data_IF_644104565357
#
_entry.id   IF_644104565357
#
_cell.length_a   1.000
_cell.length_b   1.000
_cell.length_c   1.000
_cell.angle_alpha   90.00
_cell.angle_beta   90.00
_cell.angle_gamma   90.00
#
_symmetry.space_group_name_H-M   'P 1'
#
loop_
_entity.id
_entity.type
_entity.pdbx_description
1 polymer ?
#
# COMPACT_ATOMS: atom_id res chain seq x y z
N UNK A 1 21.24 -8.22 10.01
CA UNK A 1 20.27 -9.09 9.66
C UNK A 1 19.97 -8.04 8.10
N UNK A 2 18.70 -9.27 7.11
CA UNK A 2 18.22 -8.18 5.80
C UNK A 2 17.63 -7.56 6.46
N UNK A 3 17.53 -6.09 6.21
CA UNK A 3 16.13 -4.92 6.50
C UNK A 3 14.85 -5.51 5.30
N UNK A 4 14.01 -5.95 5.22
CA UNK A 4 12.78 -5.67 3.92
C UNK A 4 12.56 -5.06 3.53
N UNK A 5 12.43 -4.70 2.27
CA UNK A 5 11.99 -3.65 1.35
C UNK A 5 10.68 -2.91 1.10
N UNK A 6 9.86 -2.18 1.73
CA UNK A 6 8.46 -2.37 1.79
C UNK A 6 7.87 -1.01 0.96
N UNK A 7 6.93 -1.04 0.30
CA UNK A 7 6.29 -0.65 -0.81
C UNK A 7 5.04 0.08 0.13
N UNK A 8 4.89 1.48 0.27
CA UNK A 8 3.56 2.05 0.94
C UNK A 8 2.59 2.68 0.27
N UNK A 9 1.80 2.29 0.56
CA UNK A 9 0.48 2.47 -0.04
C UNK A 9 -1.10 3.25 0.77
N UNK A 10 -0.85 4.85 0.82
CA UNK A 10 -1.92 5.26 1.57
C UNK A 10 -3.09 5.71 0.79
N UNK A 11 -4.27 5.39 1.73
CA UNK A 11 -5.61 5.15 0.94
C UNK A 11 -6.21 6.19 1.89
N UNK A 12 -6.87 7.72 0.83
CA UNK A 12 -7.89 8.47 1.43
C UNK A 12 -9.31 7.90 1.03
N UNK A 13 -10.04 7.80 1.62
CA UNK A 13 -11.65 7.54 1.25
C UNK A 13 -12.47 8.27 1.74
N UNK A 14 -13.22 8.85 0.96
CA UNK A 14 -14.64 9.21 0.92
C UNK A 14 -13.66 10.96 1.28
N UNK A 15 -14.07 11.81 2.30
CA UNK A 15 -13.48 13.51 2.48
C UNK A 15 -12.68 13.53 3.50
N UNK A 16 -12.24 12.38 4.44
CA UNK A 16 -11.36 11.68 5.51
C UNK A 16 -9.88 12.03 4.85
N UNK A 17 -9.43 13.20 5.57
CA UNK A 17 -7.51 13.60 5.32
C UNK A 17 -6.80 13.47 6.48
N UNK A 18 -6.04 12.53 6.41
CA UNK A 18 -5.38 12.55 7.39
C UNK A 18 -3.81 13.25 6.84
N UNK A 19 -3.25 14.34 6.98
CA UNK A 19 -2.20 14.79 6.12
C UNK A 19 -0.95 14.05 6.92
N UNK A 20 -0.53 13.56 7.62
CA UNK A 20 0.60 12.90 7.86
C UNK A 20 0.48 10.84 7.99
N UNK A 21 -0.73 10.50 7.36
CA UNK A 21 -0.91 9.32 7.57
C UNK A 21 0.44 8.48 6.61
N UNK A 22 0.98 9.16 5.43
CA UNK A 22 1.89 8.53 4.79
C UNK A 22 3.39 8.64 5.56
N UNK A 23 3.63 10.13 6.20
CA UNK A 23 4.66 9.36 7.12
C UNK A 23 4.67 8.50 8.47
N UNK A 24 4.00 8.61 8.68
CA UNK A 24 3.16 7.63 10.23
C UNK A 24 3.84 6.33 9.58
N UNK A 25 2.73 5.62 8.39
CA UNK A 25 3.26 4.52 8.00
C UNK A 25 4.80 4.52 7.51
N UNK A 26 5.53 4.88 7.20
CA UNK A 26 6.58 5.19 6.91
C UNK A 26 7.71 5.04 8.25
N UNK A 27 6.99 5.37 9.26
CA UNK A 27 8.01 5.67 10.75
C UNK A 27 7.60 3.84 11.24
N UNK A 28 6.30 3.50 10.64
CA UNK A 28 5.90 1.97 11.58
C UNK A 28 6.28 1.29 11.34
N UNK A 29 6.55 1.21 9.68
CA UNK A 29 7.78 0.30 9.09
C UNK A 29 8.99 -0.04 9.10
N UNK A 30 9.47 1.26 9.90
CA UNK A 30 10.73 1.43 10.01
C UNK A 30 11.37 0.72 11.49
N UNK A 31 9.99 1.05 12.33
CA UNK A 31 9.99 0.42 13.99
C UNK A 31 9.63 -1.29 13.70
N UNK A 32 9.09 -1.46 12.61
CA UNK A 32 9.14 -3.31 12.29
C UNK A 32 10.38 -3.51 11.41
N UNK A 33 11.59 -3.10 11.45
CA UNK A 33 13.08 -3.36 10.37
C UNK A 33 12.34 -3.56 9.70
N UNK A 34 11.28 -2.45 8.48
CA UNK A 34 11.59 -2.98 7.26
C UNK A 34 12.09 -1.23 6.15
N UNK A 35 12.77 -1.89 5.24
CA UNK A 35 13.04 0.20 4.94
C UNK A 35 12.03 0.11 3.60
N UNK A 36 11.18 1.76 4.04
CA UNK A 36 10.31 2.05 2.54
C UNK A 36 10.67 2.67 1.77
N UNK A 37 10.31 2.17 0.30
CA UNK A 37 11.07 1.90 -0.48
C UNK A 37 10.33 2.93 -1.60
N UNK A 38 9.10 3.03 -1.29
CA UNK A 38 8.17 3.72 -2.26
C UNK A 38 6.82 4.29 -1.34
N UNK A 39 5.95 4.72 -2.25
CA UNK A 39 5.05 5.51 -1.59
C UNK A 39 3.62 5.66 -2.69
N UNK A 40 2.72 4.90 -2.77
CA UNK A 40 1.49 5.21 -3.60
C UNK A 40 0.47 5.61 -2.99
N UNK A 41 -0.23 6.75 -3.26
CA UNK A 41 -1.34 7.27 -2.75
C UNK A 41 -2.62 7.31 -3.96
N UNK A 42 -3.67 6.82 -3.43
CA UNK A 42 -5.01 6.50 -3.92
C UNK A 42 -6.00 7.27 -3.58
N UNK A 43 -7.44 7.12 -4.01
CA UNK A 43 -8.08 8.40 -3.54
C UNK A 43 -9.72 7.57 -3.88
N UNK A 44 -10.54 7.11 -2.90
CA UNK A 44 -11.48 6.58 -3.18
C UNK A 44 -12.56 7.04 -2.57
N UNK A 45 -13.45 7.17 -3.25
CA UNK A 45 -14.83 7.77 -2.77
C UNK A 45 -15.58 6.25 -2.08
N UNK A 46 -15.49 5.25 -2.64
CA UNK A 46 -15.50 3.87 -1.92
C UNK A 46 -14.76 3.01 -1.83
N UNK A 47 -14.15 1.73 -1.04
CA UNK A 47 -13.64 1.21 -1.40
C UNK A 47 -14.41 0.01 -2.69
N UNK A 48 -13.23 -0.42 -3.18
CA UNK A 48 -13.53 -1.81 -4.11
C UNK A 48 -13.36 -3.21 -3.70
N UNK A 49 -14.87 -3.43 -4.08
CA UNK A 49 -14.71 -4.96 -2.92
C UNK A 49 -13.48 -5.85 -3.45
N UNK A 50 -13.12 -5.95 -4.82
CA UNK A 50 -12.06 -6.94 -4.95
C UNK A 50 -10.75 -6.15 -4.38
N UNK A 51 -10.34 -4.90 -4.47
CA UNK A 51 -9.02 -3.86 -5.10
C UNK A 51 -8.62 -3.43 -3.43
N UNK A 52 -9.68 -3.22 -3.11
CA UNK A 52 -9.90 -1.48 -2.06
C UNK A 52 -9.52 0.02 -3.40
N UNK A 53 -8.19 -0.38 -3.46
CA UNK A 53 -8.15 1.13 -4.64
C UNK A 53 -8.35 0.96 -6.01
N UNK A 54 -8.79 -0.38 -6.46
CA UNK A 54 -9.44 -0.48 -7.93
C UNK A 54 -8.13 -1.18 -8.92
N UNK A 55 -8.58 -1.57 -9.95
CA UNK A 55 -7.66 -2.33 -10.47
C UNK A 55 -6.63 -1.71 -11.42
N UNK A 56 -6.31 -0.39 -11.91
CA UNK A 56 -5.88 0.58 -12.54
C UNK A 56 -4.91 0.77 -11.31
N UNK A 57 -5.07 0.94 -10.25
CA UNK A 57 -3.88 1.11 -9.13
C UNK A 57 -3.48 0.21 -8.40
N UNK A 58 -3.89 -0.68 -8.47
CA UNK A 58 -3.04 -2.47 -8.16
C UNK A 58 -2.30 -2.48 -9.45
N UNK A 59 -2.43 -2.27 -10.84
CA UNK A 59 -1.65 -2.17 -12.02
C UNK A 59 -0.37 -1.85 -12.00
N UNK A 60 -1.26 -0.01 -11.58
CA UNK A 60 0.20 0.90 -11.05
C UNK A 60 1.32 0.71 -9.90
N UNK A 61 0.39 0.40 -8.53
CA UNK A 61 1.41 -0.94 -7.49
C UNK A 61 2.73 -1.65 -7.64
N UNK A 62 1.73 -2.30 -8.59
CA UNK A 62 2.94 -3.64 -8.97
C UNK A 62 3.99 -3.06 -9.80
N UNK A 63 3.34 -2.38 -10.62
CA UNK A 63 4.74 -1.32 -11.70
C UNK A 63 5.65 -0.78 -10.78
N UNK A 64 5.24 0.05 -9.88
CA UNK A 64 5.95 0.58 -8.72
C UNK A 64 6.53 -0.30 -7.87
N UNK A 65 5.78 -1.12 -7.35
CA UNK A 65 6.51 -2.05 -6.31
C UNK A 65 7.59 -2.64 -7.25
N UNK A 66 7.51 -3.13 -7.98
CA UNK A 66 8.52 -4.04 -8.71
C UNK A 66 10.08 -3.24 -9.38
N UNK A 67 9.72 -2.05 -9.78
CA UNK A 67 10.87 -1.02 -10.02
C UNK A 67 11.27 -0.52 -8.60
N UNK A 68 10.63 -0.48 -7.70
CA UNK A 68 11.35 -0.48 -6.51
C UNK A 68 12.18 -1.77 -5.54
N UNK A 69 11.91 -2.76 -6.03
CA UNK A 69 12.77 -3.88 -5.76
C UNK A 69 11.99 -4.46 -4.07
N UNK A 70 10.59 -3.77 -4.11
CA UNK A 70 9.81 -3.90 -2.99
C UNK A 70 9.35 -5.72 -2.65
N UNK A 71 9.69 -5.91 -1.43
CA UNK A 71 9.18 -7.48 -0.75
C UNK A 71 8.03 -7.60 -0.23
N UNK A 72 7.35 -6.41 -0.23
CA UNK A 72 6.38 -6.33 0.77
C UNK A 72 5.17 -5.33 0.18
N UNK A 73 4.08 -5.43 0.38
CA UNK A 73 3.34 -4.05 0.29
C UNK A 73 2.46 -3.93 1.50
N UNK A 74 2.65 -2.76 2.01
CA UNK A 74 1.95 -2.53 3.26
C UNK A 74 0.83 -0.89 3.28
N UNK A 75 -0.55 -1.38 3.60
CA UNK A 75 -1.34 -0.94 3.64
C UNK A 75 -2.11 0.40 4.90
N UNK A 76 -2.00 1.63 4.79
CA UNK A 76 -2.48 2.23 5.92
C UNK A 76 -4.31 2.06 6.33
N UNK A 77 -4.69 0.98 5.34
CA UNK A 77 -5.86 0.55 5.90
C UNK A 77 -6.24 -0.96 6.17
N UNK A 78 -6.72 -1.68 6.54
CA UNK A 78 -7.68 -3.11 6.77
C UNK A 78 -8.09 -3.59 5.40
N UNK A 79 -7.69 -4.74 4.87
CA UNK A 79 -7.83 -5.11 3.71
C UNK A 79 -8.16 -6.79 4.37
N UNK A 80 -9.43 -6.77 3.64
CA UNK A 80 -9.91 -8.28 3.60
C UNK A 80 -9.23 -9.34 3.19
N UNK A 81 -9.21 -10.55 3.54
CA UNK A 81 -8.26 -11.93 3.38
C UNK A 81 -8.83 -12.03 1.17
N UNK A 82 -9.91 -11.64 1.01
CA UNK A 82 -10.29 -11.38 -0.50
C UNK A 82 -9.36 -10.48 -1.42
N UNK A 83 -9.09 -9.38 -0.79
CA UNK A 83 -8.51 -8.43 -1.18
C UNK A 83 -7.24 -8.76 -1.12
N UNK A 84 -6.91 -8.85 -0.09
CA UNK A 84 -5.19 -9.44 -0.03
C UNK A 84 -4.63 -10.24 -1.29
N UNK A 85 -5.54 -11.39 -1.23
CA UNK A 85 -5.12 -12.58 -2.28
C UNK A 85 -5.67 -11.90 -3.80
N UNK A 86 -6.19 -10.92 -4.25
CA UNK A 86 -6.63 -10.65 -5.20
C UNK A 86 -5.57 -9.77 -5.66
N UNK A 87 -4.87 -8.84 -4.35
CA UNK A 87 -3.89 -7.85 -4.75
C UNK A 87 -2.42 -8.54 -5.08
N UNK A 88 -2.41 -9.66 -4.66
CA UNK A 88 -1.24 -10.86 -4.54
C UNK A 88 -1.25 -11.42 -5.96
N UNK A 89 -2.16 -11.33 -6.32
CA UNK A 89 -2.12 -12.26 -7.73
C UNK A 89 -2.14 -11.43 -8.74
N UNK A 90 -2.26 -9.75 -8.57
CA UNK A 90 -2.44 -9.03 -9.60
C UNK A 90 -1.03 -8.27 -9.52
N UNK A 91 -0.01 -8.34 -8.63
CA UNK A 91 1.20 -7.37 -9.02
C UNK A 91 2.47 -8.59 -8.14
#
# INVERSE_FOLDING_TARGET
MKTSRAFLVSVIVGRVIYPDSAEELALLVKSDNYEPVGLLQAKRDKPDPAFFIGSGKVEELGEMAHAADAQIVVFDVPLSAAQQRNIERAI
#
